data_IF_501987419993
#
_entry.id   IF_501987419993
#
_cell.length_a   1.000
_cell.length_b   1.000
_cell.length_c   1.000
_cell.angle_alpha   90.00
_cell.angle_beta   90.00
_cell.angle_gamma   90.00
#
_symmetry.space_group_name_H-M   'P 1'
#
loop_
_entity.id
_entity.type
_entity.pdbx_description
1 polymer ?
#
# COMPACT_ATOMS: atom_id res chain seq x y z
N UNK A 1 12.68 24.55 -7.58
CA UNK A 1 12.22 23.64 -9.15
C UNK A 1 11.20 23.60 -9.86
N UNK A 2 11.48 24.00 -11.18
CA UNK A 2 9.68 24.21 -12.22
C UNK A 2 9.38 22.56 -11.97
N UNK A 3 7.56 23.17 -12.23
CA UNK A 3 6.87 21.76 -12.03
C UNK A 3 7.19 21.66 -14.12
N UNK A 4 7.30 20.17 -14.01
CA UNK A 4 7.24 19.47 -15.15
C UNK A 4 6.45 19.32 -16.10
N UNK A 5 4.86 19.89 -15.90
CA UNK A 5 4.15 20.33 -16.64
C UNK A 5 3.22 21.58 -16.07
N UNK A 6 2.61 22.13 -16.97
CA UNK A 6 2.16 23.17 -16.77
C UNK A 6 0.59 23.32 -16.92
N UNK A 7 0.33 23.79 -15.71
CA UNK A 7 -1.88 24.13 -15.73
C UNK A 7 -1.90 24.41 -17.31
N UNK A 8 -3.68 24.04 -17.44
CA UNK A 8 -3.69 24.09 -19.20
C UNK A 8 -2.82 23.34 -20.55
N UNK A 9 -1.47 22.91 -20.06
CA UNK A 9 -0.80 21.80 -20.80
C UNK A 9 -1.38 20.57 -21.02
N UNK A 10 -1.61 20.19 -22.64
CA UNK A 10 -2.25 18.94 -23.45
C UNK A 10 -1.34 17.88 -23.19
N UNK A 11 -1.06 16.92 -22.62
CA UNK A 11 -1.09 15.65 -22.92
C UNK A 11 -1.36 14.60 -24.06
N UNK A 12 -0.89 14.42 -25.39
CA UNK A 12 -0.87 13.06 -25.77
C UNK A 12 -1.10 11.62 -25.22
N UNK A 13 -1.68 11.35 -25.26
CA UNK A 13 -1.63 9.40 -24.93
C UNK A 13 -1.87 8.47 -25.97
N UNK A 14 -2.11 7.21 -25.63
CA UNK A 14 -2.42 5.82 -27.21
C UNK A 14 -4.38 6.42 -26.89
N UNK A 15 -4.63 6.63 -26.44
CA UNK A 15 -6.56 6.46 -26.82
C UNK A 15 -7.20 8.25 -26.56
N UNK A 16 -6.38 9.30 -26.72
CA UNK A 16 -6.69 10.44 -26.84
C UNK A 16 -6.27 11.60 -26.16
N UNK A 17 -6.48 12.59 -24.96
CA UNK A 17 -5.86 13.45 -24.92
C UNK A 17 -6.17 13.85 -23.75
N UNK A 18 -4.83 14.60 -22.11
CA UNK A 18 -5.35 14.86 -21.23
C UNK A 18 -5.61 16.31 -20.73
N UNK A 19 -5.55 17.27 -20.36
CA UNK A 19 -5.59 18.37 -20.06
C UNK A 19 -5.32 18.57 -18.61
N UNK A 20 -4.28 19.15 -18.22
CA UNK A 20 -3.45 19.02 -16.87
C UNK A 20 -3.80 20.16 -16.13
N UNK A 21 -5.31 20.17 -15.00
CA UNK A 21 -5.85 21.17 -14.17
C UNK A 21 -5.25 21.67 -12.99
N UNK A 22 -4.07 20.83 -12.53
CA UNK A 22 -3.91 21.33 -11.04
C UNK A 22 -2.40 20.63 -11.09
N UNK A 23 -1.77 21.19 -10.32
CA UNK A 23 -0.37 20.56 -9.72
C UNK A 23 -0.59 20.52 -8.52
N UNK A 24 -0.17 18.93 -7.77
CA UNK A 24 -0.82 18.68 -6.42
C UNK A 24 0.59 18.56 -5.60
N UNK A 25 1.59 17.78 -6.39
CA UNK A 25 3.22 17.45 -5.93
C UNK A 25 4.49 17.29 -7.16
N UNK A 26 5.42 17.52 -6.60
CA UNK A 26 6.04 17.80 -7.46
C UNK A 26 6.70 16.53 -8.68
N UNK A 27 5.95 15.53 -8.23
CA UNK A 27 5.64 14.29 -9.36
C UNK A 27 4.23 14.19 -9.65
N UNK A 28 2.97 14.78 -9.43
CA UNK A 28 1.68 13.98 -9.24
C UNK A 28 1.12 15.45 -9.78
N UNK A 29 0.18 15.41 -10.98
CA UNK A 29 -1.05 16.22 -11.22
C UNK A 29 -2.23 15.72 -11.25
N UNK A 30 -3.28 16.67 -11.29
CA UNK A 30 -4.78 16.55 -11.92
C UNK A 30 -4.49 16.77 -13.16
N UNK A 31 -5.30 15.74 -14.07
CA UNK A 31 -5.86 16.51 -15.16
C UNK A 31 -7.18 15.56 -15.75
N UNK A 32 -7.57 16.06 -17.02
CA UNK A 32 -9.02 15.52 -17.55
C UNK A 32 -8.77 15.21 -18.50
N UNK A 33 -9.70 13.91 -18.87
CA UNK A 33 -9.60 13.20 -19.93
C UNK A 33 -10.61 14.50 -20.86
N UNK A 34 -11.02 13.90 -22.40
CA UNK A 34 -12.26 14.46 -23.23
C UNK A 34 -13.57 14.96 -22.60
N UNK A 35 -14.21 13.13 -21.46
CA UNK A 35 -15.22 13.18 -20.87
C UNK A 35 -15.50 14.06 -19.88
N UNK A 36 -14.22 14.88 -19.42
CA UNK A 36 -14.39 15.65 -18.02
C UNK A 36 -14.02 15.18 -17.00
N UNK A 37 -13.75 13.64 -16.92
CA UNK A 37 -13.23 12.67 -15.70
C UNK A 37 -11.88 13.25 -15.30
N UNK A 38 -11.81 13.45 -13.91
CA UNK A 38 -10.22 13.54 -13.27
C UNK A 38 -9.70 12.25 -13.15
N UNK A 39 -7.94 12.62 -13.31
CA UNK A 39 -7.47 11.34 -13.80
C UNK A 39 -5.86 11.82 -12.88
N UNK A 40 -5.31 10.89 -12.69
CA UNK A 40 -4.08 11.39 -11.84
C UNK A 40 -2.59 11.11 -12.97
N UNK A 41 -2.09 12.54 -12.60
CA UNK A 41 -0.76 12.39 -13.94
C UNK A 41 0.59 12.51 -12.89
N UNK A 42 0.95 10.76 -13.23
CA UNK A 42 2.34 10.78 -12.11
C UNK A 42 3.69 10.56 -13.29
N UNK A 43 4.66 11.57 -12.87
CA UNK A 43 5.75 11.58 -14.13
C UNK A 43 6.96 12.30 -12.45
N UNK A 44 8.50 11.32 -13.25
CA UNK A 44 9.17 11.74 -12.72
C UNK A 44 10.72 11.49 -13.65
N UNK A 45 11.40 12.90 -13.50
CA UNK A 45 12.61 12.88 -14.68
C UNK A 45 14.09 12.22 -13.26
N UNK A 46 14.73 11.75 -14.56
CA UNK A 46 15.82 10.98 -13.82
C UNK A 46 15.46 9.85 -12.40
N UNK A 47 14.37 9.50 -12.37
CA UNK A 47 14.15 8.35 -11.47
C UNK A 47 13.06 7.02 -12.16
N UNK A 48 14.01 5.55 -12.12
CA UNK A 48 12.94 4.42 -12.58
C UNK A 48 11.68 4.12 -12.09
N UNK A 49 10.97 4.69 -11.17
CA UNK A 49 10.14 5.02 -9.82
C UNK A 49 8.77 4.55 -10.85
N UNK A 50 8.20 5.76 -11.32
CA UNK A 50 7.11 5.59 -12.50
C UNK A 50 7.27 4.41 -13.17
N UNK A 51 8.49 3.68 -14.35
CA UNK A 51 9.11 3.27 -15.24
C UNK A 51 8.42 1.82 -14.10
N UNK A 52 9.21 1.32 -13.03
CA UNK A 52 8.79 0.22 -12.30
C UNK A 52 7.25 0.28 -12.04
N UNK A 53 6.58 1.12 -11.43
CA UNK A 53 5.24 1.51 -11.49
C UNK A 53 4.20 0.93 -12.26
N UNK A 54 5.14 1.57 -13.13
CA UNK A 54 3.99 1.29 -14.85
C UNK A 54 3.82 -0.45 -15.05
N UNK A 55 5.07 -0.88 -15.11
CA UNK A 55 5.28 -2.55 -15.26
C UNK A 55 4.48 -3.48 -14.53
N UNK A 56 4.55 -2.73 -13.26
CA UNK A 56 3.81 -3.43 -12.50
C UNK A 56 2.10 -3.91 -12.30
N UNK A 57 2.04 -2.27 -12.56
CA UNK A 57 0.32 -2.27 -12.58
C UNK A 57 -0.02 -2.96 -14.03
N UNK A 58 0.64 -2.94 -15.23
CA UNK A 58 0.32 -3.32 -16.58
C UNK A 58 0.09 -5.02 -16.28
N UNK A 59 1.17 -5.71 -15.48
CA UNK A 59 0.82 -6.82 -14.98
C UNK A 59 -0.12 -7.43 -14.72
N UNK A 60 -0.29 -6.36 -12.91
CA UNK A 60 -0.84 -7.25 -12.16
C UNK A 60 -2.72 -6.49 -11.84
N UNK A 61 -3.07 -4.89 -12.57
CA UNK A 61 -3.72 -4.70 -12.41
C UNK A 61 -5.19 -5.62 -12.66
N UNK A 62 -5.16 -6.31 -13.61
CA UNK A 62 -6.19 -7.04 -14.22
C UNK A 62 -6.52 -8.72 -12.99
N UNK A 63 -5.26 -8.56 -12.49
CA UNK A 63 -5.26 -10.11 -11.41
C UNK A 63 -6.35 -9.47 -10.14
N UNK A 64 -6.72 -8.18 -9.71
CA UNK A 64 -7.30 -7.90 -8.50
C UNK A 64 -7.59 -6.28 -8.86
N UNK A 65 -9.20 -6.20 -8.60
CA UNK A 65 -9.65 -5.22 -8.58
C UNK A 65 -8.52 -4.18 -7.11
N UNK A 66 -8.37 -4.74 -6.86
CA UNK A 66 -7.98 -4.26 -4.93
C UNK A 66 -6.45 -2.77 -5.31
N UNK A 67 -5.86 -3.09 -6.43
CA UNK A 67 -4.74 -2.28 -6.74
C UNK A 67 -5.11 -1.13 -8.02
N UNK A 68 -4.83 0.16 -7.22
CA UNK A 68 -5.66 0.99 -8.12
C UNK A 68 -4.81 0.95 -9.83
N UNK A 69 -5.61 1.49 -10.33
CA UNK A 69 -5.32 0.92 -12.09
C UNK A 69 -5.03 1.91 -12.52
N UNK A 70 -4.12 1.95 -13.65
CA UNK A 70 -3.68 2.23 -14.49
C UNK A 70 -4.33 2.47 -15.82
N UNK A 71 -4.65 3.63 -16.05
CA UNK A 71 -5.76 4.25 -17.26
C UNK A 71 -4.59 4.10 -18.68
N UNK A 72 -4.13 5.28 -18.44
CA UNK A 72 -3.21 5.34 -19.80
C UNK A 72 -1.60 5.20 -19.93
N UNK A 73 -1.00 5.57 -20.32
CA UNK A 73 0.85 6.10 -20.60
C UNK A 73 0.83 7.44 -21.88
N UNK A 74 1.80 8.32 -21.07
CA UNK A 74 1.88 9.08 -22.03
C UNK A 74 2.55 8.76 -23.24
N UNK A 75 3.06 9.31 -24.54
CA UNK A 75 3.28 8.85 -25.97
C UNK A 75 4.44 9.74 -25.88
N UNK A 76 4.36 11.12 -25.70
CA UNK A 76 5.86 12.15 -26.12
C UNK A 76 6.96 11.35 -25.75
N UNK A 77 7.70 11.59 -26.40
CA UNK A 77 9.07 11.19 -26.58
C UNK A 77 9.99 11.90 -25.52
N UNK A 78 10.04 13.68 -25.71
CA UNK A 78 10.60 14.68 -24.93
C UNK A 78 9.72 14.51 -23.14
N UNK A 79 9.38 13.90 -22.87
CA UNK A 79 9.01 13.78 -21.41
C UNK A 79 9.41 12.56 -20.64
N UNK A 80 9.98 12.28 -19.76
CA UNK A 80 9.99 11.31 -18.65
C UNK A 80 8.62 10.35 -18.66
N UNK A 81 8.91 8.97 -18.61
CA UNK A 81 7.55 8.19 -18.16
C UNK A 81 6.33 8.70 -17.62
N UNK A 82 5.71 8.82 -18.00
CA UNK A 82 4.44 9.51 -17.85
C UNK A 82 2.93 8.48 -17.55
N UNK A 83 2.71 8.21 -16.42
CA UNK A 83 1.69 7.35 -16.37
C UNK A 83 0.23 7.90 -15.49
N UNK A 84 -1.00 7.56 -17.10
CA UNK A 84 -2.70 8.25 -16.04
C UNK A 84 -2.97 7.21 -14.88
N UNK A 85 -3.19 7.51 -14.03
CA UNK A 85 -3.91 6.83 -13.07
C UNK A 85 -5.15 6.98 -12.07
N UNK A 86 -6.33 5.90 -12.15
CA UNK A 86 -7.44 6.75 -11.70
C UNK A 86 -7.55 7.40 -10.69
N UNK A 87 -8.01 7.81 -10.28
CA UNK A 87 -8.69 9.15 -9.62
C UNK A 87 -9.16 8.43 -8.59
N UNK A 88 -9.17 8.43 -7.27
CA UNK A 88 -9.76 8.17 -5.84
C UNK A 88 -9.50 9.36 -5.22
N UNK A 89 -11.15 9.40 -4.38
CA UNK A 89 -11.57 10.24 -3.58
C UNK A 89 -10.12 11.26 -2.70
N UNK A 90 -9.88 9.50 -1.69
CA UNK A 90 -9.60 10.52 -0.50
C UNK A 90 -8.54 8.89 -0.37
N UNK A 91 -7.51 8.96 0.57
CA UNK A 91 -6.30 8.23 1.27
C UNK A 91 -6.92 7.53 2.67
N UNK A 92 -6.62 6.49 3.22
CA UNK A 92 -7.27 5.97 4.49
C UNK A 92 -5.98 6.89 5.89
N UNK A 93 -5.27 7.96 5.69
CA UNK A 93 -4.47 8.26 6.60
C UNK A 93 -5.96 9.91 6.86
N UNK A 94 -5.78 10.30 6.14
CA UNK A 94 -6.41 11.77 5.91
C UNK A 94 -8.10 10.83 6.50
N UNK A 95 -8.75 10.05 5.86
CA UNK A 95 -10.02 9.64 6.69
C UNK A 95 -9.92 9.44 8.17
N UNK A 96 -8.90 8.55 8.65
CA UNK A 96 -8.53 8.10 9.91
C UNK A 96 -8.23 9.46 10.42
N UNK A 97 -7.51 10.50 9.94
CA UNK A 97 -7.53 11.80 11.01
C UNK A 97 -8.97 12.75 11.31
N UNK A 98 -9.93 12.55 10.45
CA UNK A 98 -11.47 12.50 10.80
C UNK A 98 -12.13 11.88 11.53
N UNK A 99 -11.82 10.81 11.25
CA UNK A 99 -12.81 9.73 11.98
C UNK A 99 -12.49 8.37 12.90
N UNK A 100 -11.73 8.03 13.78
CA UNK A 100 -10.98 6.71 14.09
C UNK A 100 -12.11 5.87 13.52
N UNK A 101 -11.76 4.52 12.70
CA UNK A 101 -12.02 3.24 11.95
C UNK A 101 -12.61 2.20 13.27
N UNK A 102 -14.06 1.88 12.71
CA UNK A 102 -14.69 0.80 13.57
C UNK A 102 -14.20 -0.57 13.22
N UNK A 103 -14.70 -1.52 13.82
CA UNK A 103 -13.83 -2.63 13.73
C UNK A 103 -14.31 -3.56 12.42
N UNK A 104 -15.16 -3.10 11.95
CA UNK A 104 -16.02 -3.32 10.45
C UNK A 104 -15.43 -3.07 9.72
N UNK A 105 -15.04 -1.66 9.40
CA UNK A 105 -14.41 -0.87 8.23
C UNK A 105 -12.56 -1.32 8.76
N UNK A 106 -12.24 -1.82 9.57
CA UNK A 106 -10.91 -2.11 9.61
C UNK A 106 -10.49 -3.27 9.03
N UNK A 107 -11.72 -4.43 9.20
CA UNK A 107 -11.31 -5.78 8.44
C UNK A 107 -11.43 -5.03 6.86
N UNK A 108 -12.53 -5.07 6.42
CA UNK A 108 -13.04 -4.76 5.31
C UNK A 108 -11.84 -4.30 4.28
N UNK A 109 -11.04 -2.61 5.09
CA UNK A 109 -9.55 -2.93 4.66
C UNK A 109 -8.97 -3.31 4.67
N UNK A 110 -8.59 -3.67 5.81
CA UNK A 110 -7.46 -5.25 5.83
C UNK A 110 -7.50 -6.22 5.00
N UNK A 111 -8.32 -6.53 4.94
CA UNK A 111 -9.36 -7.88 3.41
C UNK A 111 -8.30 -7.47 2.46
N UNK A 112 -8.99 -6.54 2.15
CA UNK A 112 -8.79 -5.82 0.42
C UNK A 112 -6.96 -5.67 0.02
N UNK A 113 -6.48 -5.04 1.40
CA UNK A 113 -5.19 -4.97 1.39
C UNK A 113 -4.58 -6.10 1.31
N UNK A 114 -4.92 -7.47 1.86
CA UNK A 114 -4.16 -8.78 1.92
C UNK A 114 -4.69 -9.35 0.48
N UNK A 115 -5.63 -9.27 -0.23
CA UNK A 115 -6.06 -9.57 -1.23
C UNK A 115 -5.43 -9.12 -2.45
N UNK A 116 -5.26 -8.10 -2.14
CA UNK A 116 -3.89 -7.21 -3.40
C UNK A 116 -2.57 -7.85 -3.34
N UNK A 117 -2.29 -8.22 -1.55
CA UNK A 117 -0.82 -8.40 -1.67
C UNK A 117 -0.85 -9.86 -2.03
N UNK A 118 -1.65 -10.70 -2.11
CA UNK A 118 -1.65 -12.52 -2.48
C UNK A 118 -1.52 -12.34 -3.61
N UNK A 119 -1.67 -11.69 -4.44
CA UNK A 119 -1.74 -11.38 -6.02
C UNK A 119 -0.35 -11.41 -6.16
N UNK A 120 -0.08 -10.04 -5.30
CA UNK A 120 1.46 -9.84 -5.64
C UNK A 120 2.40 -11.18 -5.44
N UNK A 121 2.81 -11.56 -4.00
CA UNK A 121 3.30 -12.61 -3.49
C UNK A 121 3.44 -13.79 -4.33
N UNK A 122 2.29 -14.55 -4.80
CA UNK A 122 2.24 -15.71 -6.14
C UNK A 122 2.74 -15.47 -6.87
N UNK A 123 3.39 -14.39 -7.41
CA UNK A 123 4.23 -13.75 -8.63
C UNK A 123 5.62 -13.32 -7.97
N UNK A 124 5.75 -13.80 -6.91
CA UNK A 124 7.22 -13.22 -5.92
C UNK A 124 7.43 -11.64 -5.88
N UNK A 125 6.39 -10.93 -6.07
CA UNK A 125 6.39 -9.64 -5.92
C UNK A 125 6.27 -9.07 -4.75
N UNK A 126 7.32 -8.83 -3.72
CA UNK A 126 7.25 -8.05 -2.05
C UNK A 126 7.59 -6.38 -2.37
N UNK A 127 6.08 -6.01 -1.57
CA UNK A 127 5.64 -4.69 -1.79
C UNK A 127 6.46 -4.01 -0.54
N UNK A 128 6.94 -2.91 0.09
CA UNK A 128 7.73 -2.20 1.18
C UNK A 128 7.04 -1.42 1.93
N UNK A 129 6.11 -0.94 0.96
CA UNK A 129 5.40 0.78 1.47
C UNK A 129 4.49 0.07 1.47
N UNK A 130 3.55 -0.54 2.66
CA UNK A 130 2.63 -0.75 2.88
C UNK A 130 2.39 0.29 4.10
N UNK A 131 1.66 1.32 3.68
CA UNK A 131 1.16 2.22 4.82
C UNK A 131 -0.03 3.06 4.49
N UNK A 132 -0.97 3.81 5.68
CA UNK A 132 -2.00 4.14 5.45
C UNK A 132 -2.54 5.22 4.29
N UNK A 133 -1.24 6.15 4.39
CA UNK A 133 -1.06 7.28 2.80
C UNK A 133 -1.27 5.98 1.37
N UNK A 134 -0.71 5.17 1.93
CA UNK A 134 -0.72 4.48 0.58
C UNK A 134 -2.18 3.64 -0.10
N UNK A 135 -2.97 3.67 0.87
CA UNK A 135 -4.07 3.24 0.90
C UNK A 135 -5.39 3.99 0.71
N UNK A 136 -6.05 4.48 -0.77
CA UNK A 136 -7.33 4.85 -0.79
C UNK A 136 -8.29 4.32 -1.20
N UNK A 137 -9.29 5.31 -0.73
CA UNK A 137 -10.76 4.88 -0.34
C UNK A 137 -11.52 5.99 -1.27
N UNK A 138 -12.65 5.01 -1.81
CA UNK A 138 -13.93 5.66 -2.32
C UNK A 138 -15.07 5.56 -1.75
N UNK A 139 -16.05 6.19 -1.08
CA UNK A 139 -17.23 6.65 -0.73
C UNK A 139 -18.16 6.05 -1.39
N UNK A 140 -19.30 5.28 -0.64
CA UNK A 140 -20.67 5.30 -0.83
C UNK A 140 -21.23 6.87 -0.93
N UNK A 141 -22.29 6.63 -2.16
CA UNK A 141 -22.89 8.05 -1.83
C UNK A 141 -24.04 8.09 -0.56
N UNK A 142 -24.11 8.79 0.44
CA UNK A 142 -24.85 8.27 1.13
C UNK A 142 -26.41 8.63 0.69
N UNK A 143 -27.13 7.65 0.25
CA UNK A 143 -28.59 7.27 0.35
C UNK A 143 -29.09 7.41 1.45
N UNK A 144 -30.18 8.17 2.43
CA UNK A 144 -30.25 8.29 3.13
C UNK A 144 -31.27 6.83 3.81
N UNK A 145 -30.39 6.22 4.54
CA UNK A 145 -31.41 5.81 5.72
C UNK A 145 -30.31 3.86 6.66
N UNK A 146 -29.20 3.70 5.98
CA UNK A 146 -28.16 2.78 6.82
C UNK A 146 -26.93 4.09 7.43
N UNK A 147 -27.22 4.35 8.34
CA UNK A 147 -26.00 4.80 8.94
C UNK A 147 -24.91 3.25 9.84
N UNK A 148 -25.69 2.39 9.99
CA UNK A 148 -24.48 0.77 9.73
C UNK A 148 -24.18 0.00 9.09
N UNK A 149 -24.21 1.18 7.60
CA UNK A 149 -23.62 0.47 6.53
C UNK A 149 -21.85 0.48 6.33
N UNK A 150 -20.69 0.28 6.17
CA UNK A 150 -19.56 0.51 5.98
C UNK A 150 -19.56 1.51 4.63
N UNK A 151 -19.16 2.55 4.98
CA UNK A 151 -19.02 3.79 4.23
C UNK A 151 -18.03 4.12 2.94
N UNK A 152 -17.47 2.58 2.49
CA UNK A 152 -16.05 2.42 1.75
C UNK A 152 -16.97 1.56 0.77
N UNK A 153 -16.94 2.24 -0.45
CA UNK A 153 -17.34 0.68 -1.74
C UNK A 153 -16.26 0.48 -2.23
N UNK A 154 -15.14 0.88 -2.48
CA UNK A 154 -13.43 0.22 -3.09
C UNK A 154 -12.59 1.42 -2.10
N UNK A 155 -11.42 0.12 -2.11
CA UNK A 155 -9.85 0.04 -0.75
C UNK A 155 -9.40 -0.29 -2.42
N UNK A 156 -8.22 0.39 -2.40
CA UNK A 156 -7.00 0.25 -3.24
C UNK A 156 -6.22 0.47 -2.84
N UNK A 157 -5.10 -0.05 -3.40
CA UNK A 157 -3.53 0.25 -2.75
C UNK A 157 -2.94 1.02 -4.03
N UNK A 158 -2.32 2.21 -3.49
CA UNK A 158 -1.49 2.70 -4.59
C UNK A 158 -0.20 2.30 -5.09
N UNK A 159 0.13 1.27 -5.80
CA UNK A 159 1.03 0.74 -6.35
C UNK A 159 2.27 1.84 -6.77
N UNK A 160 3.33 2.34 -5.85
CA UNK A 160 4.20 2.47 -6.59
C UNK A 160 6.34 2.68 -6.15
N UNK A 161 5.67 1.58 -4.95
CA UNK A 161 7.39 1.44 -4.76
C UNK A 161 7.54 -0.12 -4.38
N UNK A 162 7.83 -1.19 -5.59
CA UNK A 162 8.74 -2.09 -5.40
C UNK A 162 10.31 -1.83 -5.19
N UNK A 163 10.96 -2.33 -4.53
CA UNK A 163 12.43 -2.49 -4.26
C UNK A 163 12.61 -3.57 -4.95
N UNK A 164 12.37 -3.81 -6.47
CA UNK A 164 13.03 -4.83 -7.15
C UNK A 164 14.74 -5.36 -6.52
N UNK A 165 15.03 -4.47 -6.04
CA UNK A 165 16.42 -4.64 -5.42
C UNK A 165 17.10 -5.42 -4.19
N UNK A 166 15.57 -6.10 -3.37
CA UNK A 166 16.08 -7.29 -2.72
C UNK A 166 16.54 -8.68 -3.59
N UNK A 167 15.98 -9.05 -4.42
CA UNK A 167 17.04 -10.19 -5.25
C UNK A 167 18.12 -9.66 -5.61
N UNK A 168 18.16 -7.88 -6.18
CA UNK A 168 20.10 -7.87 -6.76
C UNK A 168 20.79 -7.25 -5.65
N UNK A 169 20.43 -7.30 -4.25
CA UNK A 169 21.50 -6.45 -3.38
C UNK A 169 21.29 -7.86 -2.38
N UNK A 170 20.34 -8.64 -2.23
CA UNK A 170 19.90 -9.66 -0.96
C UNK A 170 19.77 -11.08 -1.72
N UNK A 171 20.09 -11.29 -2.72
CA UNK A 171 19.70 -12.96 -3.33
C UNK A 171 21.32 -13.32 -3.87
N UNK A 172 21.31 -14.87 -3.55
CA UNK A 172 19.93 -15.77 -2.93
C UNK A 172 19.88 -15.71 -2.06
N UNK A 173 18.49 -15.94 -1.63
CA UNK A 173 18.14 -16.36 -0.08
C UNK A 173 18.86 -17.69 0.66
N UNK A 174 19.23 -17.82 1.75
CA UNK A 174 20.49 -18.36 2.43
C UNK A 174 19.50 -19.70 2.74
N UNK A 175 20.30 -21.30 2.47
CA UNK A 175 19.44 -22.80 2.93
C UNK A 175 19.35 -22.38 4.46
N UNK A 176 18.80 -22.20 5.17
CA UNK A 176 18.59 -22.40 6.69
C UNK A 176 19.12 -21.44 7.38
N UNK A 177 19.03 -19.95 8.10
CA UNK A 177 18.65 -20.01 9.04
C UNK A 177 19.84 -19.60 10.69
N UNK A 178 21.05 -20.57 10.54
CA UNK A 178 22.00 -20.64 11.45
C UNK A 178 23.22 -19.34 11.06
N UNK A 179 22.88 -18.65 10.00
CA UNK A 179 23.87 -18.26 9.39
C UNK A 179 23.92 -16.00 9.48
N UNK A 180 22.69 -16.20 9.64
CA UNK A 180 22.23 -14.31 9.35
C UNK A 180 22.58 -13.96 10.54
N UNK A 181 22.87 -13.83 12.20
CA UNK A 181 23.21 -12.87 12.86
C UNK A 181 25.04 -12.39 12.53
N UNK A 182 25.66 -11.60 12.33
CA UNK A 182 27.10 -11.36 12.00
C UNK A 182 27.37 -10.72 13.25
N UNK A 183 28.56 -10.92 13.51
CA UNK A 183 29.04 -10.38 14.88
C UNK A 183 28.42 -9.10 15.54
N UNK A 184 28.61 -8.30 14.54
CA UNK A 184 27.60 -6.97 14.35
C UNK A 184 26.29 -7.30 15.06
N UNK A 185 25.45 -7.50 14.20
CA UNK A 185 24.08 -7.84 14.59
C UNK A 185 24.00 -8.87 16.01
N UNK A 186 24.53 -9.57 16.41
CA UNK A 186 24.52 -10.32 17.14
C UNK A 186 25.18 -9.16 18.68
N UNK A 187 26.49 -8.30 18.74
CA UNK A 187 26.70 -7.17 19.80
C UNK A 187 25.54 -6.50 19.45
N UNK A 188 24.98 -6.06 18.71
CA UNK A 188 23.55 -4.74 18.64
C UNK A 188 22.54 -5.50 19.43
N UNK A 189 22.40 -6.96 19.22
CA UNK A 189 20.80 -8.12 19.88
C UNK A 189 22.11 -8.23 21.49
N UNK A 190 22.98 -8.29 21.67
CA UNK A 190 23.60 -8.07 23.06
C UNK A 190 23.65 -6.64 23.98
N UNK A 191 23.76 -5.94 23.26
CA UNK A 191 24.06 -4.58 23.23
C UNK A 191 22.31 -4.16 23.95
N UNK A 192 21.52 -4.59 23.08
CA UNK A 192 19.89 -4.13 23.46
C UNK A 192 19.16 -4.92 24.75
N UNK A 193 20.31 -6.37 24.84
CA UNK A 193 19.41 -7.01 26.07
C UNK A 193 20.24 -6.26 27.33
N UNK A 194 20.96 -5.57 26.91
CA UNK A 194 21.47 -4.63 28.60
C UNK A 194 21.29 -3.61 28.35
N UNK A 195 20.17 -2.87 27.54
CA UNK A 195 20.08 -1.67 27.70
C UNK A 195 18.64 -1.92 27.69
N UNK A 196 17.94 -2.47 27.32
CA UNK A 196 16.28 -3.12 27.82
C UNK A 196 16.51 -4.40 28.64
N UNK A 197 16.54 -4.59 29.70
CA UNK A 197 16.22 -5.02 31.02
C UNK A 197 14.88 -5.72 30.66
N UNK A 198 14.69 -6.96 31.02
CA UNK A 198 13.58 -8.14 31.08
C UNK A 198 12.58 -7.72 31.49
N UNK A 199 13.06 -6.41 32.70
CA UNK A 199 11.94 -5.90 33.16
C UNK A 199 11.12 -4.37 33.20
N UNK A 200 11.98 -3.69 31.67
CA UNK A 200 11.47 -2.57 31.29
C UNK A 200 10.82 -2.94 29.97
N UNK A 201 10.75 -4.56 29.30
CA UNK A 201 10.21 -4.81 28.24
C UNK A 201 8.58 -4.27 28.38
N UNK A 202 8.23 -4.46 27.58
CA UNK A 202 6.39 -3.61 27.04
C UNK A 202 6.20 -4.98 25.78
N UNK A 203 6.14 -6.19 25.98
CA UNK A 203 6.12 -6.75 24.94
C UNK A 203 4.00 -6.50 24.40
N UNK A 204 4.05 -6.36 23.32
CA UNK A 204 2.71 -6.54 22.74
C UNK A 204 1.78 -7.38 23.81
N UNK A 205 2.35 -8.91 23.39
CA UNK A 205 1.55 -9.54 24.08
C UNK A 205 0.87 -9.50 25.69
N UNK A 206 1.58 -8.44 26.86
CA UNK A 206 1.43 -7.93 27.53
C UNK A 206 -0.17 -6.88 27.51
N UNK A 207 -0.56 -6.28 26.69
CA UNK A 207 -1.11 -5.41 26.66
C UNK A 207 -2.63 -5.98 26.93
N UNK A 208 -3.34 -4.99 27.83
CA UNK A 208 -4.83 -5.66 28.39
C UNK A 208 -5.46 -5.13 27.95
N UNK A 209 -7.04 -6.00 27.88
CA UNK A 209 -7.89 -6.50 26.71
C UNK A 209 -8.84 -5.08 27.11
N UNK A 210 -8.50 -4.25 28.58
CA UNK A 210 -8.98 -2.85 28.18
C UNK A 210 -8.16 -1.98 27.04
N UNK A 211 -7.60 -2.77 26.73
CA UNK A 211 -6.59 -1.52 25.21
C UNK A 211 -7.16 -1.78 24.21
N UNK A 212 -7.17 -3.66 23.75
CA UNK A 212 -6.93 -4.21 23.07
C UNK A 212 -7.67 -5.62 23.37
N UNK A 213 -9.11 -6.02 22.61
CA UNK A 213 -9.73 -7.49 23.04
C UNK A 213 -8.50 -8.34 22.28
N UNK A 214 -8.95 -9.80 23.62
CA UNK A 214 -7.93 -10.98 22.93
C UNK A 214 -8.08 -11.53 21.53
N UNK A 215 -9.01 -11.76 20.71
CA UNK A 215 -8.99 -12.18 19.72
C UNK A 215 -8.35 -11.23 18.43
N UNK A 216 -8.38 -9.95 18.77
CA UNK A 216 -7.58 -9.01 17.80
C UNK A 216 -6.34 -9.12 18.52
N UNK A 217 -5.84 -9.19 19.58
CA UNK A 217 -4.30 -9.58 19.97
C UNK A 217 -3.65 -10.86 20.02
N UNK A 218 -4.45 -11.78 19.70
CA UNK A 218 -4.20 -12.98 19.18
C UNK A 218 -3.91 -12.87 17.70
N UNK A 219 -4.67 -12.46 17.00
CA UNK A 219 -4.83 -12.64 15.70
C UNK A 219 -3.69 -11.38 14.99
N UNK A 220 -3.21 -10.22 15.86
CA UNK A 220 -1.80 -9.03 15.71
C UNK A 220 -0.77 -10.15 16.07
N UNK A 221 -1.12 -11.26 16.97
CA UNK A 221 -0.04 -11.39 17.51
C UNK A 221 0.64 -12.75 16.46
N UNK A 222 -0.18 -13.27 16.11
CA UNK A 222 0.00 -14.13 14.75
C UNK A 222 0.91 -13.62 13.07
N UNK A 223 0.35 -12.53 13.42
CA UNK A 223 1.22 -11.53 12.14
C UNK A 223 2.18 -10.60 12.01
N UNK A 224 2.68 -10.35 13.78
CA UNK A 224 3.90 -9.45 14.12
C UNK A 224 4.64 -10.35 14.94
N UNK A 225 5.06 -11.80 14.09
CA UNK A 225 6.44 -12.25 14.81
C UNK A 225 7.78 -11.73 14.43
N UNK A 226 8.86 -11.65 15.26
CA UNK A 226 9.67 -11.20 15.24
C UNK A 226 10.40 -11.74 13.89
N UNK A 227 10.50 -13.04 13.97
CA UNK A 227 11.57 -13.67 12.53
C UNK A 227 9.95 -13.96 11.54
N UNK A 228 10.26 -13.49 10.47
CA UNK A 228 9.18 -13.32 9.36
C UNK A 228 9.21 -14.67 8.80
N UNK A 229 9.96 -15.88 8.99
CA UNK A 229 9.59 -16.73 8.44
C UNK A 229 8.55 -17.69 9.36
N UNK A 230 8.27 -16.94 10.43
CA UNK A 230 7.29 -17.81 11.83
C UNK A 230 6.18 -17.17 11.03
N UNK A 231 6.13 -15.91 10.23
CA UNK A 231 4.58 -15.20 10.09
C UNK A 231 4.18 -15.81 8.58
N UNK A 232 2.28 -15.61 8.91
CA UNK A 232 1.64 -16.30 7.76
C UNK A 232 1.59 -15.28 6.68
N UNK A 233 1.79 -16.60 5.85
CA UNK A 233 1.25 -15.51 4.17
C UNK A 233 -0.02 -14.85 3.76
N UNK A 234 0.04 -14.15 3.09
CA UNK A 234 -1.27 -12.94 2.70
C UNK A 234 -2.38 -14.42 2.82
N UNK A 235 -2.42 -14.90 1.62
CA UNK A 235 -3.60 -15.94 2.03
C UNK A 235 -3.92 -16.82 3.04
N UNK A 236 -2.83 -17.40 3.96
CA UNK A 236 -3.12 -17.76 5.38
C UNK A 236 -3.59 -16.90 6.45
N UNK A 237 -3.09 -15.71 6.21
CA UNK A 237 -3.72 -14.68 6.97
C UNK A 237 -5.00 -14.38 6.50
N UNK A 238 -5.86 -14.44 5.23
CA UNK A 238 -6.97 -14.46 5.11
C UNK A 238 -7.76 -15.12 5.46
N UNK A 239 -7.36 -16.42 5.87
CA UNK A 239 -8.15 -17.87 5.94
C UNK A 239 -8.50 -17.47 7.48
N UNK A 240 -7.48 -17.07 8.20
CA UNK A 240 -7.64 -16.90 9.92
C UNK A 240 -9.12 -16.74 10.19
N UNK A 241 -9.91 -17.35 11.17
CA UNK A 241 -10.82 -17.65 12.05
C UNK A 241 -11.36 -15.74 12.53
N UNK A 242 -10.20 -15.12 12.64
CA UNK A 242 -10.55 -13.62 13.04
C UNK A 242 -11.23 -13.12 12.15
N UNK A 243 -11.66 -13.30 10.82
CA UNK A 243 -12.72 -12.60 9.93
C UNK A 243 -13.67 -13.16 10.15
N UNK A 244 -14.33 -14.22 10.71
CA UNK A 244 -15.69 -14.33 10.81
C UNK A 244 -16.63 -14.21 12.12
N UNK A 245 -15.20 -12.97 12.81
CA UNK A 245 -16.12 -12.32 14.16
C UNK A 245 -16.38 -11.17 13.69
N UNK A 246 -18.28 -10.98 13.87
CA UNK A 246 -18.37 -9.83 14.23
C UNK A 246 -18.98 -8.98 15.33
N UNK A 247 -18.68 -9.53 16.28
CA UNK A 247 -18.01 -8.64 17.81
C UNK A 247 -17.63 -7.79 17.71
#
# INVERSE_FOLDING_TARGET
>A
MSSLFRIGQVLKVRIGQYTVTKDIQVTIWFAKNLSLETVVMKSVEGHPRVETGRDVLKRFQYGTPYLRHMIDEIEELDVPVTIALQYIDDNLWAWSAKRTLNRKELKYVSRRILEALSVLYEEGFVRTDIKRHNVLVNFRPVSGSDSDSNPFCDVQLAYLGVVNRQYRYFGPFPPKKTEIATTESLHTIWWLSKEIPREKLTQFAWTTEREVVKKDKDFVGKIMKMDWRNRPTAKETLEDEWWNDEE
#
